data_IF_053732928336
#
_entry.id   IF_053732928336
#
_cell.length_a   1.000
_cell.length_b   1.000
_cell.length_c   1.000
_cell.angle_alpha   90.00
_cell.angle_beta   90.00
_cell.angle_gamma   90.00
#
_symmetry.space_group_name_H-M   'P 1'
#
loop_
_entity.id
_entity.type
_entity.pdbx_description
1 polymer ?
#
# COMPACT_ATOMS: atom_id res chain seq x y z
N UNK A 1 3.98 -42.91 15.70
CA UNK A 1 4.17 -41.35 15.38
C UNK A 1 3.52 -40.67 17.26
N UNK A 2 4.73 -40.88 17.47
CA UNK A 2 4.80 -39.88 18.34
C UNK A 2 4.56 -38.82 18.57
N UNK A 3 3.77 -37.79 18.88
CA UNK A 3 4.00 -36.59 18.52
C UNK A 3 4.67 -35.79 19.85
N UNK A 4 6.12 -35.08 19.70
CA UNK A 4 6.77 -34.77 20.71
C UNK A 4 6.15 -32.82 21.16
N UNK A 5 5.52 -33.35 22.27
CA UNK A 5 5.04 -32.46 22.90
C UNK A 5 6.10 -31.01 22.72
N UNK A 6 6.02 -29.68 21.44
CA UNK A 6 6.91 -28.69 21.94
C UNK A 6 6.84 -28.20 23.32
N UNK A 7 8.11 -28.48 24.09
CA UNK A 7 8.52 -27.76 25.39
C UNK A 7 8.24 -26.31 25.10
N UNK A 8 7.03 -25.77 26.10
CA UNK A 8 6.91 -24.81 25.95
C UNK A 8 8.30 -24.16 26.59
N UNK A 9 8.31 -22.65 25.84
CA UNK A 9 9.79 -22.43 26.24
C UNK A 9 8.87 -21.07 27.38
N UNK A 10 9.79 -21.70 28.08
CA UNK A 10 9.51 -21.31 30.23
C UNK A 10 10.47 -19.57 30.10
N UNK A 11 10.10 -18.55 30.17
CA UNK A 11 10.98 -17.74 30.13
C UNK A 11 12.40 -17.47 31.25
N UNK A 12 13.81 -17.49 31.22
CA UNK A 12 14.20 -17.34 32.28
C UNK A 12 13.67 -16.32 33.09
N UNK A 13 13.69 -16.77 34.83
CA UNK A 13 12.94 -15.93 35.65
C UNK A 13 13.43 -16.51 36.69
N UNK A 14 13.91 -15.37 38.23
CA UNK A 14 13.94 -15.97 39.29
C UNK A 14 13.50 -16.56 39.86
N UNK A 15 14.04 -17.81 40.61
CA UNK A 15 12.86 -18.54 41.15
C UNK A 15 11.46 -18.30 41.81
N UNK A 16 11.50 -17.17 42.48
CA UNK A 16 11.50 -16.39 43.57
C UNK A 16 9.77 -15.45 42.51
N UNK A 17 10.23 -15.38 41.55
CA UNK A 17 8.78 -14.74 40.45
C UNK A 17 8.73 -15.69 39.71
N UNK A 18 8.71 -17.11 39.30
CA UNK A 18 8.08 -18.04 38.57
C UNK A 18 7.02 -18.79 38.91
N UNK A 19 5.98 -18.52 38.02
CA UNK A 19 4.32 -18.81 38.63
C UNK A 19 4.55 -20.22 38.80
N UNK A 20 3.87 -21.02 39.65
CA UNK A 20 3.33 -22.45 39.49
C UNK A 20 1.88 -22.53 39.38
N UNK A 21 1.71 -23.57 39.19
CA UNK A 21 0.10 -24.12 39.02
C UNK A 21 -0.10 -24.33 39.65
N UNK A 22 -1.15 -23.94 40.75
CA UNK A 22 -2.43 -23.55 41.52
C UNK A 22 -1.83 -22.64 42.30
N UNK A 23 -0.68 -21.73 42.19
CA UNK A 23 -0.46 -20.30 42.86
C UNK A 23 -2.25 -19.71 43.49
N UNK A 24 -2.14 -19.48 44.35
CA UNK A 24 -3.21 -18.42 45.05
C UNK A 24 -2.86 -17.33 44.90
N UNK A 25 -3.37 -16.36 45.21
CA UNK A 25 -3.25 -14.52 45.86
C UNK A 25 -4.48 -14.18 46.42
N UNK A 26 -3.98 -13.45 47.51
CA UNK A 26 -5.05 -12.58 48.40
C UNK A 26 -6.27 -12.39 47.70
N UNK A 27 -5.44 -11.49 47.46
CA UNK A 27 -5.94 -10.20 46.07
C UNK A 27 -5.77 -9.94 45.00
N UNK A 28 -6.74 -9.45 44.18
CA UNK A 28 -6.28 -9.70 42.31
C UNK A 28 -5.13 -8.57 42.30
N UNK A 29 -5.05 -7.35 43.23
CA UNK A 29 -3.84 -6.78 43.17
C UNK A 29 -2.44 -7.86 43.54
N UNK A 30 -2.92 -8.26 44.22
CA UNK A 30 -1.42 -9.12 44.34
C UNK A 30 -0.98 -9.65 43.12
N UNK A 31 -2.01 -10.91 42.62
CA UNK A 31 -1.30 -11.90 41.57
C UNK A 31 -1.45 -10.84 40.17
N UNK A 32 -1.85 -9.67 40.24
CA UNK A 32 -1.60 -8.36 39.07
C UNK A 32 0.19 -7.75 39.19
N UNK A 33 0.62 -7.40 40.39
CA UNK A 33 1.58 -7.29 40.82
C UNK A 33 2.91 -8.21 40.74
N UNK A 34 2.36 -9.65 40.97
CA UNK A 34 3.50 -10.47 40.62
C UNK A 34 3.76 -10.78 39.40
N UNK A 35 2.55 -10.59 38.54
CA UNK A 35 2.81 -11.19 36.79
C UNK A 35 3.27 -10.24 36.58
N UNK A 36 2.93 -8.93 36.98
CA UNK A 36 4.08 -7.14 36.84
C UNK A 36 5.74 -7.73 36.46
N UNK A 37 5.82 -8.24 37.90
CA UNK A 37 7.27 -8.51 38.05
C UNK A 37 7.68 -9.26 37.54
N UNK A 38 6.87 -10.86 37.67
CA UNK A 38 7.94 -11.46 36.33
C UNK A 38 7.85 -11.51 35.17
N UNK A 39 6.52 -10.68 33.98
CA UNK A 39 6.85 -9.94 33.08
C UNK A 39 7.98 -9.13 32.59
N UNK A 40 8.43 -8.52 34.04
CA UNK A 40 9.58 -7.33 33.90
C UNK A 40 11.28 -8.16 34.01
N UNK A 41 10.93 -8.98 34.69
CA UNK A 41 12.66 -10.15 34.73
C UNK A 41 12.59 -11.12 33.77
N UNK A 42 11.20 -11.67 33.27
CA UNK A 42 11.48 -12.42 31.82
C UNK A 42 11.40 -11.30 30.76
N UNK A 43 11.50 -9.81 30.57
CA UNK A 43 11.63 -8.98 29.10
C UNK A 43 10.48 -9.13 28.53
N UNK A 44 9.14 -9.54 28.84
CA UNK A 44 8.09 -9.57 28.26
C UNK A 44 6.64 -8.32 28.94
N UNK A 45 5.48 -8.33 28.30
CA UNK A 45 4.78 -7.36 28.35
C UNK A 45 3.35 -7.94 28.83
N UNK A 46 2.57 -7.55 30.17
CA UNK A 46 1.38 -8.59 30.42
C UNK A 46 0.17 -7.06 30.16
N UNK A 47 -0.52 -7.95 29.20
CA UNK A 47 -1.82 -7.20 28.47
C UNK A 47 -2.86 -6.84 29.50
N UNK A 48 -2.63 -5.68 30.12
CA UNK A 48 -4.00 -5.69 31.24
C UNK A 48 -5.47 -5.29 30.73
N UNK A 49 -6.12 -5.47 30.55
CA UNK A 49 -7.60 -5.36 30.15
C UNK A 49 -8.35 -4.16 31.27
N UNK A 50 -8.41 -3.55 30.18
CA UNK A 50 -8.28 -2.14 31.30
C UNK A 50 -10.49 -2.32 31.49
N UNK A 51 -11.06 -2.23 32.14
CA UNK A 51 -12.49 -1.94 32.73
C UNK A 51 -12.66 -0.65 33.13
N UNK A 52 -11.75 -0.27 34.05
CA UNK A 52 -11.74 1.38 34.13
C UNK A 52 -10.45 1.88 34.22
N UNK A 53 -11.06 2.83 33.41
CA UNK A 53 -9.62 3.77 32.85
C UNK A 53 -9.82 5.12 34.18
N UNK A 54 -8.50 5.01 34.77
CA UNK A 54 -8.00 6.46 34.82
C UNK A 54 -6.63 6.23 35.05
N UNK A 55 -5.99 6.65 33.65
CA UNK A 55 -4.02 6.75 33.82
C UNK A 55 -4.26 7.92 32.93
N UNK A 56 -3.54 8.59 33.82
CA UNK A 56 -2.87 10.46 32.75
C UNK A 56 -1.76 9.61 32.39
N UNK A 57 -2.09 9.74 30.89
CA UNK A 57 -1.00 10.15 29.89
C UNK A 57 -1.66 11.37 28.90
N UNK A 58 -1.73 12.50 29.79
CA UNK A 58 -1.03 13.56 29.45
C UNK A 58 -1.76 14.48 28.20
N UNK A 59 -2.38 13.70 27.00
CA UNK A 59 -3.11 14.16 26.03
C UNK A 59 -4.49 13.34 25.75
N UNK A 60 -4.87 14.44 25.24
CA UNK A 60 -6.11 13.66 24.72
C UNK A 60 -5.90 13.34 23.13
N UNK A 61 -6.82 12.17 22.77
CA UNK A 61 -6.71 11.88 21.16
C UNK A 61 -6.61 12.90 19.97
N UNK A 62 -7.54 13.79 19.91
CA UNK A 62 -7.37 14.92 19.76
C UNK A 62 -5.70 15.46 19.09
N UNK A 63 -5.65 15.88 20.74
CA UNK A 63 -4.23 16.62 20.85
C UNK A 63 -3.42 15.70 20.68
N UNK A 64 -2.80 14.30 20.52
CA UNK A 64 -1.97 13.50 20.01
C UNK A 64 -1.80 13.26 18.20
N UNK A 65 -2.40 13.87 17.92
CA UNK A 65 -2.95 13.97 16.29
C UNK A 65 -2.53 15.24 16.10
N UNK A 66 -3.21 16.71 16.81
CA UNK A 66 -2.59 18.09 16.47
C UNK A 66 -0.82 18.38 16.55
N UNK A 67 -0.81 17.47 17.59
CA UNK A 67 0.68 17.72 18.08
C UNK A 67 1.51 16.78 16.63
N UNK A 68 0.97 15.66 16.55
CA UNK A 68 2.24 14.98 15.50
C UNK A 68 2.01 15.53 13.78
N UNK A 69 0.89 16.41 13.99
CA UNK A 69 0.97 16.93 12.26
C UNK A 69 1.11 18.58 12.40
N UNK A 70 1.53 18.74 13.83
CA UNK A 70 1.93 19.98 14.09
C UNK A 70 1.03 21.35 13.79
N UNK A 71 -0.65 21.11 13.38
CA UNK A 71 -1.60 21.28 13.18
C UNK A 71 -2.74 21.37 13.83
N UNK A 72 -3.50 22.92 14.03
CA UNK A 72 -4.82 22.53 14.87
C UNK A 72 -6.30 21.97 13.61
N UNK A 73 -6.94 20.94 14.60
CA UNK A 73 -7.48 20.59 13.39
C UNK A 73 -8.49 21.20 13.47
N UNK A 74 -8.84 22.00 11.82
CA UNK A 74 -10.15 23.19 11.53
C UNK A 74 -11.32 22.98 11.97
N UNK A 75 -12.19 23.77 12.21
CA UNK A 75 -13.67 23.75 12.59
C UNK A 75 -14.38 23.06 11.30
N UNK A 76 -13.96 23.24 9.87
CA UNK A 76 -14.68 22.85 8.87
C UNK A 76 -13.94 22.07 8.00
N UNK A 77 -14.15 21.10 7.18
CA UNK A 77 -13.64 20.21 6.04
C UNK A 77 -14.44 20.35 5.13
N UNK A 78 -13.99 20.61 3.89
CA UNK A 78 -14.90 20.48 2.70
C UNK A 78 -13.95 19.15 2.37
N UNK A 79 -14.65 18.43 2.05
CA UNK A 79 -13.97 16.76 1.70
C UNK A 79 -14.44 17.18 0.00
N UNK A 80 -14.06 17.11 -0.98
CA UNK A 80 -14.14 17.04 -2.52
C UNK A 80 -13.95 15.81 -2.66
N UNK A 81 -14.60 14.86 -3.83
CA UNK A 81 -13.68 13.62 -4.28
C UNK A 81 -12.78 13.87 -4.68
N UNK A 82 -11.56 12.67 -4.61
CA UNK A 82 -10.83 12.95 -4.88
C UNK A 82 -9.96 12.97 -6.55
N UNK A 83 -9.26 13.83 -6.90
CA UNK A 83 -8.84 13.56 -8.44
C UNK A 83 -8.98 13.05 -8.54
N UNK A 84 -9.33 12.24 -9.66
CA UNK A 84 -9.23 11.24 -10.77
C UNK A 84 -7.69 10.85 -10.96
N UNK A 85 -7.80 10.26 -10.41
CA UNK A 85 -5.99 9.88 -10.97
C UNK A 85 -5.82 9.13 -11.68
N UNK A 86 -5.14 9.06 -12.94
CA UNK A 86 -4.92 8.14 -13.68
C UNK A 86 -3.83 7.20 -13.33
N UNK A 87 -4.37 6.14 -12.68
CA UNK A 87 -3.29 4.70 -12.61
C UNK A 87 -3.15 3.78 -13.77
N UNK A 88 -1.75 3.33 -13.71
CA UNK A 88 -1.43 2.43 -14.75
C UNK A 88 -2.33 1.22 -15.24
N UNK A 89 -2.88 1.68 -16.43
CA UNK A 89 -4.34 0.59 -16.53
C UNK A 89 -5.68 1.37 -16.86
N UNK A 90 -6.01 2.66 -16.35
CA UNK A 90 -7.28 3.37 -15.91
C UNK A 90 -7.70 3.89 -17.55
N UNK A 91 -7.16 3.58 -18.45
CA UNK A 91 -7.84 3.69 -19.54
C UNK A 91 -8.27 5.00 -20.68
N UNK A 92 -7.91 5.86 -20.73
CA UNK A 92 -8.24 6.57 -22.44
C UNK A 92 -7.92 5.50 -23.90
N UNK A 93 -8.50 5.86 -24.71
CA UNK A 93 -8.27 5.14 -25.57
C UNK A 93 -6.75 5.39 -26.31
N UNK A 94 -5.95 5.42 -25.45
CA UNK A 94 -4.34 4.90 -25.77
C UNK A 94 -3.83 4.12 -24.52
N UNK A 95 -4.80 3.23 -23.83
CA UNK A 95 -4.50 2.43 -22.64
C UNK A 95 -3.74 1.04 -23.69
N UNK A 96 -3.15 1.36 -24.54
CA UNK A 96 -1.69 0.55 -24.96
C UNK A 96 -0.74 0.71 -23.97
N UNK A 97 0.23 -0.27 -23.91
CA UNK A 97 1.14 0.29 -22.76
C UNK A 97 2.01 1.20 -23.82
N UNK A 98 3.04 2.44 -22.72
CA UNK A 98 3.57 3.33 -23.12
C UNK A 98 4.59 2.70 -24.26
N UNK A 99 5.00 2.55 -25.70
CA UNK A 99 5.96 2.11 -25.94
C UNK A 99 7.42 2.63 -26.64
N UNK A 100 7.87 1.49 -26.26
CA UNK A 100 9.56 2.33 -26.03
C UNK A 100 9.59 3.18 -27.63
N UNK A 101 11.06 4.26 -27.85
CA UNK A 101 11.28 4.51 -29.30
C UNK A 101 11.33 3.72 -29.95
N UNK A 102 12.19 2.17 -29.77
CA UNK A 102 12.63 1.35 -30.11
C UNK A 102 11.59 0.57 -30.96
N UNK A 103 10.42 0.20 -29.78
CA UNK A 103 9.41 -0.51 -30.46
C UNK A 103 8.45 0.77 -31.35
N UNK A 104 8.52 1.77 -31.41
CA UNK A 104 7.54 2.73 -31.81
C UNK A 104 8.45 2.84 -33.57
N UNK A 105 9.91 2.45 -33.35
CA UNK A 105 10.32 2.63 -34.72
C UNK A 105 10.32 1.42 -35.64
N UNK A 106 10.29 0.41 -34.66
CA UNK A 106 10.16 -1.14 -34.96
C UNK A 106 8.74 -1.18 -36.02
N UNK A 107 7.94 -0.87 -35.21
CA UNK A 107 6.51 -0.72 -35.78
C UNK A 107 6.57 0.35 -37.48
N UNK A 108 6.99 1.36 -37.00
CA UNK A 108 7.01 2.26 -38.51
C UNK A 108 7.34 1.34 -39.30
N UNK A 109 8.42 0.85 -39.07
CA UNK A 109 9.48 0.11 -40.26
C UNK A 109 8.97 -0.98 -40.61
N UNK A 110 7.92 -1.41 -39.99
CA UNK A 110 7.27 -2.95 -40.51
C UNK A 110 5.65 -2.31 -41.16
N UNK A 111 5.27 -1.21 -41.26
CA UNK A 111 4.20 -1.26 -41.26
C UNK A 111 4.16 -1.47 -42.88
N UNK A 112 3.39 -2.18 -43.75
CA UNK A 112 2.89 -2.46 -44.82
C UNK A 112 2.64 -0.69 -45.73
N UNK A 113 3.69 -0.83 -46.71
CA UNK A 113 3.43 0.06 -47.90
C UNK A 113 2.42 -0.59 -48.89
N UNK A 114 1.53 0.58 -49.21
CA UNK A 114 -0.03 0.19 -49.76
C UNK A 114 0.16 1.30 -51.04
N UNK A 115 -0.72 0.49 -51.90
CA UNK A 115 -0.38 1.40 -53.35
C UNK A 115 -1.63 2.34 -53.25
N UNK A 116 -0.90 3.95 -53.37
CA UNK A 116 -1.97 5.18 -53.56
C UNK A 116 -2.49 4.90 -54.81
N UNK A 117 -4.14 5.08 -54.52
CA UNK A 117 -4.87 5.39 -55.86
C UNK A 117 -4.39 6.72 -56.55
N UNK A 118 -4.26 7.31 -56.04
CA UNK A 118 -3.41 9.02 -56.73
C UNK A 118 -2.75 8.24 -57.58
N UNK A 119 -1.67 8.39 -57.03
CA UNK A 119 -0.07 8.58 -57.96
C UNK A 119 0.39 6.61 -58.27
N UNK A 120 -0.67 5.80 -58.11
CA UNK A 120 -0.41 4.12 -58.60
C UNK A 120 0.97 3.85 -57.78
N UNK A 121 1.90 4.50 -56.84
CA UNK A 121 2.69 4.24 -56.08
C UNK A 121 2.97 3.27 -55.09
N UNK A 122 3.63 2.40 -54.18
CA UNK A 122 3.60 1.91 -53.08
C UNK A 122 4.44 2.66 -52.38
N UNK A 123 3.39 3.31 -51.45
CA UNK A 123 4.43 4.22 -50.45
C UNK A 123 3.47 4.09 -48.83
N UNK A 124 3.82 4.73 -47.94
CA UNK A 124 3.17 5.34 -46.88
C UNK A 124 2.31 5.68 -46.52
N UNK A 125 1.31 6.32 -47.75
CA UNK A 125 0.13 7.31 -47.87
C UNK A 125 -0.34 6.83 -48.62
N UNK A 126 -1.81 7.81 -48.65
CA UNK A 126 -2.80 7.16 -49.75
C UNK A 126 -3.38 8.60 -50.53
N UNK A 127 -4.03 8.19 -51.61
CA UNK A 127 -5.04 9.40 -51.76
C UNK A 127 -5.21 10.79 -51.22
N UNK A 128 -5.51 10.63 -50.37
CA UNK A 128 -5.87 11.98 -49.44
C UNK A 128 -4.79 12.71 -48.78
N UNK A 129 -3.59 11.78 -48.46
CA UNK A 129 -2.81 12.34 -47.79
C UNK A 129 -1.15 12.14 -49.03
N UNK A 130 -1.54 11.87 -50.38
CA UNK A 130 -0.39 11.79 -51.53
C UNK A 130 -0.18 13.57 -52.07
N UNK A 131 1.16 13.61 -51.78
CA UNK A 131 1.68 14.77 -51.90
C UNK A 131 2.02 15.09 -53.46
N UNK A 132 1.80 14.06 -54.48
CA UNK A 132 1.97 14.59 -55.75
C UNK A 132 0.64 15.03 -56.31
N UNK A 133 0.60 16.52 -57.47
CA UNK A 133 -0.02 16.95 -58.10
C UNK A 133 -0.98 15.70 -58.97
N UNK A 134 -1.93 16.41 -58.97
CA UNK A 134 -2.51 15.72 -59.75
C UNK A 134 -2.74 15.68 -61.14
N UNK A 135 -1.73 14.71 -61.49
CA UNK A 135 -1.09 14.64 -63.31
C UNK A 135 -2.99 14.72 -64.02
N UNK A 136 -3.04 15.73 -65.04
CA UNK A 136 -4.12 15.83 -65.71
C UNK A 136 -3.37 14.79 -67.08
N UNK A 137 -4.21 13.36 -66.88
CA UNK A 137 -3.80 13.21 -68.52
C UNK A 137 -3.80 13.17 -69.34
N UNK A 138 -2.85 14.26 -70.05
CA UNK A 138 -3.25 14.50 -71.81
C UNK A 138 -3.10 13.97 -72.30
N UNK A 139 -4.97 13.29 -72.66
CA UNK A 139 -5.26 12.62 -73.82
C UNK A 139 -4.45 13.03 -74.89
#
# INVERSE_FOLDING_TARGET
MAYEAQAAVIPDCRPELKPYVGQVFETLEDGISFYEAYAKDCRFDTRRFRDTVPSVSSMDKAQRIENLYGASRPSVVNVHPPNVVSTKGSGSSSGKRIASATEKAIILQNKPKRRCAKCREMGHHDARNCGREKGKSKM
#
